data_IF_267382206821
#
_entry.id   IF_267382206821
#
_cell.length_a   1.000
_cell.length_b   1.000
_cell.length_c   1.000
_cell.angle_alpha   90.00
_cell.angle_beta   90.00
_cell.angle_gamma   90.00
#
_symmetry.space_group_name_H-M   'P 1'
#
loop_
_entity.id
_entity.type
_entity.pdbx_description
1 polymer ?
#
# COMPACT_ATOMS: atom_id res chain seq x y z
N UNK A 1 -14.41 2.18 11.50
CA UNK A 1 -15.40 2.76 10.31
C UNK A 1 -14.44 4.00 9.62
N UNK A 2 -13.79 5.17 10.51
CA UNK A 2 -13.60 5.92 9.84
C UNK A 2 -12.81 6.13 8.95
N UNK A 3 -11.05 5.41 9.29
CA UNK A 3 -10.10 5.02 8.38
C UNK A 3 -10.76 4.28 7.14
N UNK A 4 -11.07 3.74 7.00
CA UNK A 4 -11.97 2.88 6.09
C UNK A 4 -12.92 3.70 4.95
N UNK A 5 -13.22 4.88 5.48
CA UNK A 5 -13.98 6.07 5.02
C UNK A 5 -13.13 7.01 4.52
N UNK A 6 -12.09 7.38 5.19
CA UNK A 6 -10.87 8.05 4.48
C UNK A 6 -10.54 7.75 3.58
N UNK A 7 -10.07 6.44 3.11
CA UNK A 7 -9.69 5.48 2.07
C UNK A 7 -10.36 5.64 1.11
N UNK A 8 -11.70 5.62 1.40
CA UNK A 8 -12.15 5.36 0.13
C UNK A 8 -12.71 6.69 -0.13
N UNK A 9 -12.71 7.56 0.52
CA UNK A 9 -12.83 9.30 -0.23
C UNK A 9 -11.66 9.96 -0.58
N UNK A 10 -10.58 8.99 -0.01
CA UNK A 10 -9.41 9.74 -1.06
C UNK A 10 -8.89 9.21 -2.32
N UNK A 11 -9.68 8.13 -2.54
CA UNK A 11 -9.89 7.85 -4.15
C UNK A 11 -10.62 8.03 -5.12
N UNK A 12 -12.04 8.43 -4.45
CA UNK A 12 -12.67 9.22 -5.27
C UNK A 12 -12.77 10.75 -4.97
N UNK A 13 -11.49 11.42 -4.59
CA UNK A 13 -10.75 12.90 -4.88
C UNK A 13 -11.87 13.28 -4.32
N UNK A 14 -13.03 13.38 -3.25
CA UNK A 14 -14.18 14.28 -3.06
C UNK A 14 -13.27 15.31 -1.54
N UNK A 15 -13.05 16.14 -1.86
CA UNK A 15 -12.08 17.01 -1.38
C UNK A 15 -12.74 17.27 0.17
N UNK A 16 -14.33 17.75 -0.14
CA UNK A 16 -15.17 18.38 1.14
C UNK A 16 -15.20 17.08 2.00
N UNK A 17 -15.49 15.83 1.99
CA UNK A 17 -15.88 14.65 2.61
C UNK A 17 -14.31 14.29 3.37
N UNK A 18 -13.74 14.40 2.27
CA UNK A 18 -11.95 14.50 3.30
C UNK A 18 -11.95 14.93 4.29
N UNK A 19 -12.02 16.32 4.15
CA UNK A 19 -11.72 17.00 5.46
C UNK A 19 -12.58 16.56 6.49
N UNK A 20 -13.87 16.27 6.37
CA UNK A 20 -14.87 15.78 7.46
C UNK A 20 -14.20 14.65 8.22
N UNK A 21 -13.78 13.59 6.96
CA UNK A 21 -12.57 12.42 7.74
C UNK A 21 -11.99 12.80 8.27
N UNK A 22 -10.75 13.62 8.15
CA UNK A 22 -9.30 14.06 8.21
C UNK A 22 -9.60 14.62 9.81
N UNK A 23 -11.09 15.72 9.83
CA UNK A 23 -11.13 16.13 11.14
C UNK A 23 -11.81 15.06 12.55
N UNK A 24 -12.54 13.75 11.81
CA UNK A 24 -13.28 13.54 12.78
C UNK A 24 -12.23 12.49 13.18
N UNK A 25 -11.42 12.17 12.80
CA UNK A 25 -10.14 11.15 12.87
C UNK A 25 -9.54 11.95 14.07
N UNK A 26 -8.88 12.80 13.55
CA UNK A 26 -7.71 13.64 14.71
C UNK A 26 -8.80 14.12 16.13
N UNK A 27 -10.04 13.70 16.09
CA UNK A 27 -11.21 14.57 17.15
C UNK A 27 -11.06 13.01 17.57
N UNK A 28 -11.14 12.54 16.79
CA UNK A 28 -11.11 10.47 17.78
C UNK A 28 -10.27 10.18 18.37
N UNK A 29 -8.55 10.74 17.67
CA UNK A 29 -7.80 10.07 18.12
C UNK A 29 -7.43 11.07 19.63
N UNK A 30 -7.65 12.29 19.56
CA UNK A 30 -7.45 13.22 20.81
C UNK A 30 -7.89 12.59 21.76
N UNK A 31 -9.17 11.65 22.17
CA UNK A 31 -10.17 11.36 23.17
C UNK A 31 -9.17 10.15 24.16
N UNK A 32 -7.87 9.38 24.02
CA UNK A 32 -7.65 9.06 24.78
C UNK A 32 -6.16 8.45 24.06
N UNK A 33 -4.91 8.37 24.60
CA UNK A 33 -3.80 7.56 24.00
C UNK A 33 -3.79 6.54 23.69
N UNK A 34 -4.55 5.71 23.77
CA UNK A 34 -5.06 4.46 23.28
C UNK A 34 -5.96 4.39 22.27
N UNK A 35 -6.90 5.40 21.86
CA UNK A 35 -7.73 6.28 20.65
C UNK A 35 -6.36 6.22 19.49
N UNK A 36 -6.17 7.24 20.23
CA UNK A 36 -4.71 7.83 19.54
C UNK A 36 -3.64 6.53 18.73
N UNK A 37 -3.43 5.89 19.52
CA UNK A 37 -2.28 4.53 18.79
C UNK A 37 -3.22 3.83 18.10
N UNK A 38 -4.47 3.29 18.38
CA UNK A 38 -5.88 2.69 17.60
C UNK A 38 -5.43 3.07 16.27
N UNK A 39 -5.82 4.65 16.15
CA UNK A 39 -5.63 5.33 15.30
C UNK A 39 -4.71 5.37 14.09
N UNK A 40 -3.59 6.00 14.88
CA UNK A 40 -2.60 5.59 14.09
C UNK A 40 -2.26 4.29 13.52
N UNK A 41 -2.27 3.33 14.11
CA UNK A 41 -1.88 1.59 13.53
C UNK A 41 -2.55 1.45 12.70
N UNK A 42 -4.36 1.75 12.73
CA UNK A 42 -5.37 1.72 11.63
C UNK A 42 -4.66 1.92 10.33
N UNK A 43 -4.46 3.55 10.09
CA UNK A 43 -3.69 4.60 9.59
C UNK A 43 -2.25 3.79 8.60
N UNK A 44 -1.39 3.81 9.02
CA UNK A 44 -0.28 3.25 8.96
C UNK A 44 -0.48 1.64 7.81
N UNK A 45 -1.12 0.72 8.99
CA UNK A 45 -1.72 -0.82 8.06
C UNK A 45 -2.50 -0.46 6.97
N UNK A 46 -3.57 0.28 6.91
CA UNK A 46 -4.38 1.05 6.12
C UNK A 46 -4.01 1.64 4.33
N UNK A 47 -2.70 2.18 4.64
CA UNK A 47 -1.84 3.10 3.97
C UNK A 47 -0.98 2.06 3.21
N UNK A 48 -0.40 0.89 3.76
CA UNK A 48 0.29 -0.30 3.51
C UNK A 48 -0.26 -1.51 3.03
N UNK A 49 -1.75 -1.32 2.90
CA UNK A 49 -2.39 -2.80 2.38
C UNK A 49 -2.60 -2.35 0.39
N UNK A 50 -2.02 -3.62 0.14
CA UNK A 50 -2.12 -3.41 -1.38
C UNK A 50 -3.42 -2.86 -2.15
N UNK A 51 -4.22 -2.64 -1.80
CA UNK A 51 -5.85 -1.95 -2.32
C UNK A 51 -5.54 -0.15 -2.34
N UNK A 52 -4.83 0.12 -0.99
CA UNK A 52 -4.44 1.08 -0.91
C UNK A 52 -3.21 2.01 -1.57
N UNK A 53 -1.84 0.80 -1.29
CA UNK A 53 -1.07 1.38 -1.71
C UNK A 53 -0.61 2.00 -3.29
N UNK A 54 -1.41 2.07 -4.32
CA UNK A 54 -1.35 2.37 -5.55
C UNK A 54 -1.36 4.50 -5.22
N UNK A 55 -2.29 4.37 -4.11
CA UNK A 55 -2.78 5.92 -4.05
C UNK A 55 -1.68 6.97 -3.65
N UNK A 56 -0.73 6.36 -2.71
CA UNK A 56 0.43 7.08 -2.79
C UNK A 56 1.69 6.85 -3.35
N UNK A 57 1.42 6.46 -4.42
CA UNK A 57 2.34 6.27 -5.35
C UNK A 57 3.49 4.14 -5.13
N UNK A 58 2.65 3.56 -4.45
CA UNK A 58 3.14 2.46 -4.26
C UNK A 58 3.01 1.08 -4.85
N UNK A 59 4.05 1.02 -5.46
CA UNK A 59 3.66 -0.72 -6.57
C UNK A 59 3.79 -1.73 -5.75
N UNK A 60 2.90 -2.52 -6.09
CA UNK A 60 3.28 -3.86 -5.80
C UNK A 60 3.41 -4.67 -6.99
N UNK A 61 4.28 -5.80 -7.05
CA UNK A 61 4.56 -6.26 -8.04
C UNK A 61 3.48 -7.41 -7.96
N UNK A 62 2.86 -7.69 -9.39
CA UNK A 62 2.19 -8.78 -9.45
C UNK A 62 2.40 -9.53 -9.27
N UNK A 63 3.28 -10.14 -8.27
CA UNK A 63 3.00 -11.69 -7.99
C UNK A 63 2.28 -12.59 -8.59
N UNK A 64 2.71 -13.24 -9.90
CA UNK A 64 1.79 -13.90 -10.63
C UNK A 64 1.34 -15.28 -10.71
N UNK A 65 1.79 -15.78 -9.33
CA UNK A 65 1.19 -16.69 -8.50
C UNK A 65 0.22 -16.45 -7.81
N UNK A 66 0.06 -15.27 -6.95
CA UNK A 66 -1.11 -15.15 -6.25
C UNK A 66 -2.07 -14.63 -6.91
N UNK A 67 -1.81 -14.32 -7.67
CA UNK A 67 -3.14 -13.42 -8.60
C UNK A 67 -3.52 -14.33 -9.44
N UNK A 68 -3.63 -15.65 -9.71
CA UNK A 68 -3.91 -16.89 -10.82
C UNK A 68 -4.79 -17.47 -9.63
N UNK A 69 -4.74 -17.78 -8.33
CA UNK A 69 -5.44 -18.19 -7.37
C UNK A 69 -6.71 -16.80 -7.27
N UNK A 70 -6.64 -15.70 -7.02
CA UNK A 70 -7.76 -14.37 -7.46
C UNK A 70 -8.24 -14.49 -8.41
N UNK A 71 -7.94 -14.42 -9.61
CA UNK A 71 -8.42 -14.53 -10.97
C UNK A 71 -9.36 -15.57 -11.02
N UNK A 72 -9.33 -16.44 -10.74
CA UNK A 72 -10.49 -17.41 -10.39
C UNK A 72 -12.38 -16.75 -10.00
N UNK A 73 -11.87 -15.67 -9.62
CA UNK A 73 -12.69 -15.44 -8.90
C UNK A 73 -13.51 -13.83 -9.68
N UNK A 74 -13.01 -12.96 -10.80
CA UNK A 74 -13.49 -11.65 -10.71
C UNK A 74 -13.13 -10.95 -12.04
N UNK A 75 -13.13 -12.32 -13.48
CA UNK A 75 -13.48 -11.88 -14.74
C UNK A 75 -14.36 -13.03 -15.37
N UNK A 76 -15.08 -12.62 -15.80
CA UNK A 76 -16.31 -13.88 -16.95
C UNK A 76 -15.02 -13.59 -18.29
N UNK A 77 -14.11 -13.60 -18.41
CA UNK A 77 -13.70 -13.79 -19.60
C UNK A 77 -14.28 -15.01 -20.58
N UNK A 78 -14.54 -14.74 -21.61
CA UNK A 78 -15.60 -15.37 -22.37
C UNK A 78 -14.11 -16.00 -23.28
N UNK A 79 -14.17 -17.26 -23.03
CA UNK A 79 -13.38 -18.13 -23.91
C UNK A 79 -13.61 -18.19 -25.20
N UNK A 80 -14.54 -17.95 -25.82
CA UNK A 80 -15.71 -17.64 -26.97
C UNK A 80 -15.25 -16.24 -27.49
N UNK A 81 -15.45 -15.72 -26.80
CA UNK A 81 -14.38 -14.10 -27.41
C UNK A 81 -13.20 -14.30 -27.56
N UNK A 82 -12.25 -14.70 -27.02
CA UNK A 82 -10.84 -15.24 -27.06
C UNK A 82 -10.16 -15.80 -28.39
N UNK A 83 -11.39 -16.87 -28.30
CA UNK A 83 -10.64 -17.79 -29.86
C UNK A 83 -11.41 -17.28 -30.47
N UNK A 84 -12.51 -16.66 -30.88
CA UNK A 84 -12.85 -15.70 -32.05
C UNK A 84 -11.55 -14.95 -32.88
N UNK A 85 -11.11 -14.16 -31.39
CA UNK A 85 -10.18 -13.27 -32.32
C UNK A 85 -8.94 -14.21 -32.86
N UNK A 86 -8.06 -15.55 -32.13
CA UNK A 86 -7.46 -16.33 -32.53
C UNK A 86 -8.08 -16.90 -33.85
N UNK A 87 -9.02 -17.15 -33.98
CA UNK A 87 -9.10 -17.82 -35.17
C UNK A 87 -9.23 -16.83 -36.41
N UNK A 88 -9.50 -16.04 -36.27
CA UNK A 88 -9.98 -14.65 -37.45
C UNK A 88 -8.40 -14.34 -37.76
N UNK A 89 -7.10 -14.51 -37.20
CA UNK A 89 -6.05 -14.02 -37.68
C UNK A 89 -5.76 -14.73 -38.81
N UNK A 90 -5.60 -16.21 -37.89
CA UNK A 90 -5.24 -17.54 -38.70
C UNK A 90 -5.67 -17.71 -40.08
N UNK A 91 -4.59 -16.90 -41.19
CA UNK A 91 -4.93 -17.09 -42.65
C UNK A 91 -3.99 -18.23 -43.07
N UNK A 92 -4.19 -19.66 -43.01
CA UNK A 92 -3.62 -20.10 -43.33
C UNK A 92 -4.11 -20.88 -45.09
N UNK A 93 -3.16 -20.18 -45.87
CA UNK A 93 -3.75 -20.49 -46.98
C UNK A 93 -2.56 -20.84 -47.65
N UNK A 94 -3.51 -22.34 -47.45
CA UNK A 94 -2.72 -23.90 -48.19
C UNK A 94 -1.92 -24.95 -47.40
N UNK A 95 -2.80 -25.21 -46.02
CA UNK A 95 -2.09 -26.71 -45.83
C UNK A 95 -2.45 -26.93 -44.67
N UNK A 96 -3.20 -28.43 -44.42
CA UNK A 96 -3.02 -28.88 -42.91
C UNK A 96 -2.01 -29.36 -41.92
N UNK A 97 -1.61 -28.13 -41.54
CA UNK A 97 -0.35 -28.20 -40.63
C UNK A 97 -0.17 -27.57 -39.57
N UNK A 98 0.38 -27.58 -38.24
CA UNK A 98 0.14 -27.55 -36.92
C UNK A 98 0.88 -25.86 -36.53
N UNK A 99 0.54 -25.07 -35.90
CA UNK A 99 0.55 -24.00 -35.80
C UNK A 99 2.11 -23.82 -35.68
N UNK A 100 2.56 -22.55 -36.11
CA UNK A 100 4.51 -22.48 -36.53
C UNK A 100 5.04 -22.29 -34.64
N UNK A 101 4.29 -22.18 -33.95
CA UNK A 101 5.11 -22.26 -32.77
C UNK A 101 4.49 -23.75 -31.63
N UNK A 102 5.16 -23.71 -30.55
CA UNK A 102 4.69 -24.80 -29.38
C UNK A 102 3.92 -24.49 -28.53
N UNK A 103 3.26 -22.87 -28.72
CA UNK A 103 2.95 -22.40 -27.29
C UNK A 103 3.40 -21.10 -27.24
N UNK A 104 2.67 -20.48 -26.50
CA UNK A 104 3.47 -19.15 -25.61
C UNK A 104 3.65 -19.64 -24.31
N UNK A 105 4.69 -18.84 -23.96
CA UNK A 105 4.97 -18.99 -22.13
C UNK A 105 4.43 -17.58 -21.87
N UNK A 106 3.47 -17.44 -20.58
CA UNK A 106 3.10 -16.92 -19.96
C UNK A 106 2.38 -16.14 -20.06
N UNK A 107 2.03 -14.76 -20.69
CA UNK A 107 0.55 -13.75 -20.90
C UNK A 107 1.26 -13.00 -22.07
N UNK A 108 2.22 -13.45 -22.65
CA UNK A 108 3.01 -12.12 -23.63
C UNK A 108 3.45 -10.96 -23.03
N UNK A 109 3.21 -9.67 -23.54
CA UNK A 109 3.82 -8.45 -23.72
C UNK A 109 3.47 -7.56 -22.02
N UNK A 110 3.97 -7.59 -21.10
CA UNK A 110 3.94 -6.72 -19.87
C UNK A 110 2.90 -5.52 -20.42
N UNK A 111 2.06 -4.63 -19.62
CA UNK A 111 1.42 -3.66 -19.79
C UNK A 111 2.75 -2.41 -19.40
N UNK A 112 2.51 -1.68 -19.78
CA UNK A 112 3.39 -0.52 -19.59
C UNK A 112 3.36 0.17 -18.63
N UNK A 113 4.19 0.30 -17.25
CA UNK A 113 4.15 1.28 -16.18
C UNK A 113 3.06 2.35 -16.43
N UNK A 114 2.82 2.88 -14.94
CA UNK A 114 2.30 3.64 -15.16
C UNK A 114 2.60 5.20 -15.21
N UNK A 115 1.89 6.17 -16.44
CA UNK A 115 3.15 7.60 -15.83
C UNK A 115 3.18 8.77 -15.10
N UNK A 116 3.68 9.80 -15.24
CA UNK A 116 3.89 10.41 -14.46
C UNK A 116 3.00 11.78 -14.01
N UNK A 117 1.59 11.74 -14.85
CA UNK A 117 0.92 12.11 -13.74
C UNK A 117 0.41 11.92 -12.50
N UNK A 118 0.40 10.12 -12.69
CA UNK A 118 -0.06 9.23 -11.06
C UNK A 118 0.96 10.00 -10.18
N UNK A 119 2.11 10.22 -10.21
CA UNK A 119 3.35 10.59 -9.16
C UNK A 119 3.10 11.81 -8.61
N UNK A 120 2.21 13.25 -9.24
CA UNK A 120 1.88 14.33 -8.81
C UNK A 120 0.24 14.01 -7.53
N UNK A 121 -0.36 13.04 -8.48
CA UNK A 121 -1.56 12.89 -7.48
C UNK A 121 -1.37 11.91 -5.81
N UNK A 122 -0.15 11.05 -6.30
CA UNK A 122 0.28 10.50 -5.12
C UNK A 122 0.94 11.01 -3.73
N UNK A 123 1.98 12.21 -4.32
CA UNK A 123 2.42 13.24 -3.61
C UNK A 123 1.41 14.53 -2.87
N UNK A 124 0.51 14.47 -3.54
CA UNK A 124 -0.80 15.41 -2.59
C UNK A 124 -1.41 14.23 -2.02
N UNK A 125 -1.20 12.96 -2.14
CA UNK A 125 -2.27 12.18 -1.06
C UNK A 125 -1.59 12.51 -0.16
N UNK A 126 -0.15 11.89 -0.26
CA UNK A 126 0.63 11.37 0.69
C UNK A 126 0.92 13.00 1.84
N UNK A 127 0.87 14.09 1.21
CA UNK A 127 1.19 15.62 2.17
C UNK A 127 -0.14 15.09 2.93
N UNK A 128 -1.44 14.70 2.45
CA UNK A 128 -2.58 14.74 3.41
C UNK A 128 -3.04 13.85 4.58
N UNK A 129 -1.81 12.52 3.66
CA UNK A 129 -1.97 11.45 4.93
C UNK A 129 -1.09 11.73 5.96
N UNK A 130 -0.06 12.38 5.59
CA UNK A 130 1.35 13.01 6.81
C UNK A 130 0.84 13.70 7.36
N UNK A 131 0.04 15.37 6.61
CA UNK A 131 -0.72 15.97 7.96
C UNK A 131 -1.66 15.12 8.79
N UNK A 132 -2.59 14.53 8.31
CA UNK A 132 -3.55 13.55 9.35
C UNK A 132 -2.97 12.97 10.19
N UNK A 133 -1.60 12.35 9.54
CA UNK A 133 -1.51 11.56 11.00
C UNK A 133 -0.29 12.20 12.37
N UNK A 134 0.35 13.16 11.64
CA UNK A 134 1.24 14.41 12.65
C UNK A 134 -0.49 14.93 13.50
N UNK A 135 -1.57 15.34 13.13
CA UNK A 135 -2.49 15.60 13.46
C UNK A 135 -3.17 14.27 15.05
N UNK A 136 -2.78 13.01 14.20
CA UNK A 136 -3.43 12.29 15.42
C UNK A 136 -2.22 12.35 16.25
N UNK A 137 -1.01 12.28 16.20
CA UNK A 137 0.13 12.17 16.72
C UNK A 137 0.47 13.54 17.88
N UNK A 138 -0.04 14.27 17.54
CA UNK A 138 -0.39 16.15 18.09
C UNK A 138 -0.44 15.53 19.59
N UNK A 139 0.20 16.23 20.33
CA UNK A 139 -0.04 16.61 21.86
C UNK A 139 -1.14 17.91 21.71
N UNK A 140 -2.28 18.39 22.18
CA UNK A 140 -2.91 18.86 22.23
C UNK A 140 -2.32 20.06 23.25
N UNK A 141 -2.77 21.70 22.44
CA UNK A 141 -1.81 22.70 23.58
C UNK A 141 -2.57 22.52 25.33
N UNK A 142 -1.64 22.13 25.64
CA UNK A 142 -1.74 23.01 27.28
C UNK A 142 -2.62 24.12 27.61
N UNK A 143 -4.10 24.35 27.64
CA UNK A 143 -4.97 25.50 27.97
C UNK A 143 -4.06 26.41 28.36
N UNK A 144 -3.40 27.87 27.75
CA UNK A 144 -3.04 28.82 27.88
C UNK A 144 -1.26 29.03 27.51
N UNK A 145 -0.94 28.15 26.67
CA UNK A 145 0.06 28.32 25.71
C UNK A 145 -0.08 28.67 24.23
N UNK A 146 -0.64 29.96 23.95
CA UNK A 146 -0.34 30.47 22.47
C UNK A 146 0.54 30.59 21.80
N UNK A 147 0.99 30.07 21.81
CA UNK A 147 2.92 30.22 21.21
C UNK A 147 3.35 28.77 21.11
N UNK A 148 2.88 27.74 21.70
CA UNK A 148 3.91 26.33 21.73
C UNK A 148 3.60 25.41 20.61
N UNK A 149 5.00 25.58 19.50
CA UNK A 149 5.15 25.23 18.53
C UNK A 149 4.38 23.22 18.40
N UNK A 150 3.56 22.59 17.43
CA UNK A 150 2.82 21.33 17.52
C UNK A 150 3.90 20.13 18.00
N UNK A 151 3.82 19.86 18.89
CA UNK A 151 4.44 18.99 19.65
C UNK A 151 4.28 17.62 19.57
N UNK A 152 4.68 16.81 18.49
CA UNK A 152 4.61 15.04 18.31
C UNK A 152 4.85 14.57 19.75
N UNK A 153 3.82 13.56 20.15
CA UNK A 153 3.87 12.97 21.23
C UNK A 153 4.83 11.80 20.74
N UNK A 154 5.66 11.63 22.07
CA UNK A 154 6.75 10.11 21.32
C UNK A 154 6.11 8.65 21.49
N UNK A 155 4.99 8.81 22.41
CA UNK A 155 4.40 7.73 22.35
C UNK A 155 3.70 6.99 20.72
N UNK A 156 3.19 8.55 20.64
CA UNK A 156 2.21 8.28 19.21
C UNK A 156 3.49 7.74 18.22
N UNK A 157 4.53 8.57 18.20
CA UNK A 157 5.80 8.30 17.39
C UNK A 157 6.03 6.83 17.59
N UNK A 158 6.10 6.38 18.46
CA UNK A 158 6.67 4.83 18.88
C UNK A 158 5.58 3.71 18.13
N UNK A 159 4.23 4.35 18.45
CA UNK A 159 2.99 3.49 17.78
C UNK A 159 3.10 3.47 15.84
N UNK A 160 3.80 4.73 15.49
CA UNK A 160 3.80 4.41 14.10
C UNK A 160 4.62 4.03 13.86
N UNK A 161 5.69 3.78 14.36
CA UNK A 161 7.39 3.09 14.39
C UNK A 161 6.68 1.34 14.75
N UNK A 162 6.34 1.29 15.35
CA UNK A 162 6.00 -0.08 15.79
C UNK A 162 4.60 -0.62 14.50
N UNK A 163 3.69 0.05 14.19
CA UNK A 163 3.02 -0.21 12.73
C UNK A 163 3.74 -0.72 11.48
N UNK A 164 4.71 0.14 11.41
CA UNK A 164 5.44 -0.18 10.61
C UNK A 164 6.27 -1.21 10.40
N UNK A 165 7.24 -1.11 11.52
CA UNK A 165 7.87 -2.49 11.82
C UNK A 165 7.28 -3.75 11.67
N UNK A 166 5.60 -3.86 12.56
CA UNK A 166 4.69 -5.05 12.01
C UNK A 166 4.38 -5.10 10.16
N UNK A 167 3.89 -4.20 9.96
CA UNK A 167 3.97 -4.20 8.60
C UNK A 167 5.06 -4.52 7.68
N UNK A 168 6.10 -4.44 7.75
CA UNK A 168 7.17 -4.46 6.30
C UNK A 168 7.74 -5.49 7.18
N UNK A 169 8.23 -6.05 8.32
CA UNK A 169 9.08 -6.91 8.64
C UNK A 169 8.48 -7.43 9.86
N UNK A 170 7.52 -8.64 10.21
CA UNK A 170 6.58 -9.24 11.42
C UNK A 170 7.37 -9.92 11.99
N UNK A 171 8.20 -10.61 11.27
CA UNK A 171 9.16 -11.67 11.59
C UNK A 171 10.48 -10.97 12.86
N UNK A 172 10.40 -9.72 12.96
CA UNK A 172 11.47 -8.55 13.57
C UNK A 172 10.88 -8.29 15.08
N UNK A 173 8.59 -8.47 14.86
CA UNK A 173 8.11 -7.64 15.60
C UNK A 173 7.94 -8.37 16.73
N UNK A 174 8.40 -8.02 17.70
CA UNK A 174 8.37 -8.83 19.35
C UNK A 174 9.29 -9.77 19.89
N UNK A 175 10.51 -9.36 19.72
CA UNK A 175 11.69 -10.01 20.38
C UNK A 175 13.04 -10.11 19.83
N UNK A 176 13.32 -8.90 19.18
CA UNK A 176 14.86 -8.83 18.53
C UNK A 176 15.42 -8.32 19.92
N UNK A 177 16.56 -7.85 20.70
CA UNK A 177 17.17 -7.24 21.73
C UNK A 177 17.40 -6.10 20.47
N UNK A 178 17.49 -4.52 21.33
CA UNK A 178 17.68 -3.35 20.64
C UNK A 178 18.67 -2.71 20.14
N UNK A 179 19.78 -4.47 20.60
CA UNK A 179 21.14 -3.94 20.31
C UNK A 179 21.23 -4.54 18.94
N UNK A 180 22.23 -4.05 17.70
CA UNK A 180 22.73 -3.73 16.73
C UNK A 180 23.40 -5.20 16.62
N UNK A 181 22.99 -6.40 16.06
CA UNK A 181 24.20 -7.41 15.91
C UNK A 181 25.46 -7.32 15.14
N UNK A 182 26.61 -7.88 15.61
CA UNK A 182 27.95 -8.12 14.47
C UNK A 182 27.63 -8.00 13.25
N UNK A 183 28.61 -7.59 12.62
CA UNK A 183 29.04 -7.55 11.15
C UNK A 183 28.61 -9.43 10.35
N UNK A 184 28.76 -10.21 11.10
CA UNK A 184 28.95 -11.51 10.60
C UNK A 184 27.60 -12.18 10.70
N UNK A 185 26.39 -11.74 11.44
CA UNK A 185 25.07 -12.30 11.90
C UNK A 185 24.46 -11.71 10.58
N UNK A 186 24.84 -10.33 9.76
CA UNK A 186 23.76 -10.28 8.67
C UNK A 186 23.87 -10.73 7.70
N UNK A 187 24.37 -11.83 7.40
CA UNK A 187 25.06 -13.04 6.17
C UNK A 187 23.59 -13.82 6.78
N UNK A 188 23.08 -14.06 8.12
CA UNK A 188 22.28 -15.18 8.30
C UNK A 188 20.78 -14.40 7.87
N UNK A 189 20.49 -12.94 7.30
CA UNK A 189 19.33 -12.32 7.62
C UNK A 189 19.11 -11.76 6.24
N UNK A 190 20.53 -12.50 5.15
CA UNK A 190 20.20 -11.90 3.88
C UNK A 190 18.34 -11.46 3.29
N UNK A 191 17.88 -12.82 3.22
CA UNK A 191 16.99 -12.89 2.50
C UNK A 191 15.73 -11.63 3.61
N UNK A 192 15.71 -11.60 4.36
CA UNK A 192 15.02 -10.36 5.35
C UNK A 192 15.22 -9.72 4.61
N UNK A 193 16.87 -8.83 4.82
CA UNK A 193 16.90 -7.44 4.45
C UNK A 193 16.65 -7.36 3.52
N UNK A 194 16.67 -8.06 2.32
CA UNK A 194 16.57 -8.28 0.76
C UNK A 194 14.87 -8.18 0.62
N UNK A 195 14.29 -8.49 1.18
CA UNK A 195 12.10 -8.65 1.65
C UNK A 195 12.24 -7.21 1.96
N UNK A 196 12.99 -7.03 2.65
CA UNK A 196 12.60 -5.29 3.34
C UNK A 196 12.92 -4.28 2.52
N UNK A 197 14.39 -3.75 1.52
CA UNK A 197 14.59 -3.45 1.16
C UNK A 197 13.68 -3.30 -0.85
N UNK A 198 12.91 -4.79 -1.02
CA UNK A 198 11.85 -4.75 -1.76
C UNK A 198 10.30 -4.37 -1.55
N UNK A 199 10.27 -3.83 -0.30
CA UNK A 199 8.94 -3.30 0.18
C UNK A 199 9.07 -1.62 0.09
N UNK A 200 10.60 -1.43 0.31
CA UNK A 200 10.95 0.37 0.72
C UNK A 200 11.44 0.78 -1.38
N UNK A 201 11.99 -0.20 -2.14
CA UNK A 201 11.74 -0.05 -3.44
C UNK A 201 10.42 0.03 -4.48
#
# INVERSE_FOLDING_TARGET
AAVRQFFRVLRQKNAATLCHSARLLARLSAVSPAAAKAAVQQLVEGALRRQNAPIFGGFWEQNAAEDAEREGSARHVSLLEINQRFTATVNFSGGVWAVFHAGVIGRGLKSAPPGEEIAEEAAQNLQIFLTLLLRCCGAQPRAGAPYSPPTINPDAAKAVAAALVEAVCPEAAGGGDLLWPPEEQTRATVERDLRICRRFR
#
